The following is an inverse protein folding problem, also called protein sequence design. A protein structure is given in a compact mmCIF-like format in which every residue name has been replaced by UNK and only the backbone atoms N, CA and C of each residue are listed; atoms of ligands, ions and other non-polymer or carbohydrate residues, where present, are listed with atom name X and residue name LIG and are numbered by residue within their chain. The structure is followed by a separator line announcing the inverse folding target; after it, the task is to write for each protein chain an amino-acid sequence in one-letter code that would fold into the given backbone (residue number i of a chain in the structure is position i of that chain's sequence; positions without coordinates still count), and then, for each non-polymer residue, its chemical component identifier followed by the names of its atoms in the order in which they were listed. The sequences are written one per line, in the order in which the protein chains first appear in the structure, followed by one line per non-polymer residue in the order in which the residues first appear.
data_IF_444171982124
#
_entry.id   IF_444171982124
#
_cell.length_a   1.000
_cell.length_b   1.000
_cell.length_c   1.000
_cell.angle_alpha   90.00
_cell.angle_beta   90.00
_cell.angle_gamma   90.00
#
_symmetry.space_group_name_H-M   'P 1'
#
loop_
_entity.id
_entity.type
_entity.pdbx_description
1 polymer ?
#
# COMPACT_ATOMS: atom_id res chain seq x y z
N UNK A 1 -7.69 -3.71 -3.27
CA UNK A 1 -6.94 -5.03 -3.50
C UNK A 1 -8.44 -5.55 -2.60
N UNK A 2 -9.49 -5.83 -3.37
CA UNK A 2 -10.43 -6.91 -2.44
C UNK A 2 -10.22 -8.21 -2.22
N UNK A 3 -10.85 -9.03 -1.45
CA UNK A 3 -10.66 -10.24 -1.36
C UNK A 3 -9.02 -11.09 -1.04
N UNK A 4 -8.06 -10.29 -0.34
CA UNK A 4 -6.96 -10.68 -0.09
C UNK A 4 -7.45 -11.95 1.36
N UNK A 5 -7.77 -13.36 0.61
CA UNK A 5 -8.68 -14.58 1.42
C UNK A 5 -7.41 -14.72 2.72
N UNK A 6 -6.29 -14.82 2.07
CA UNK A 6 -4.98 -14.85 2.87
C UNK A 6 -3.70 -13.48 3.00
N UNK A 7 -2.92 -13.57 4.09
CA UNK A 7 -2.60 -12.35 4.52
C UNK A 7 -0.82 -13.11 3.92
N UNK A 8 -1.03 -14.13 3.55
CA UNK A 8 0.83 -15.00 2.89
C UNK A 8 1.38 -13.67 1.66
N UNK A 9 2.76 -14.22 1.57
CA UNK A 9 3.18 -12.95 0.80
C UNK A 9 2.94 -13.21 -0.85
N UNK A 10 3.07 -14.80 -0.58
CA UNK A 10 2.06 -15.21 -2.16
C UNK A 10 1.21 -15.00 -2.46
N UNK A 11 -0.03 -15.00 -2.01
CA UNK A 11 -1.30 -14.77 -1.81
C UNK A 11 -1.29 -12.61 -2.46
N UNK A 12 -1.05 -12.12 -1.48
CA UNK A 12 -0.90 -10.49 -1.46
C UNK A 12 0.03 -10.06 -2.88
N UNK A 13 1.07 -10.95 -3.12
CA UNK A 13 1.78 -10.41 -4.22
C UNK A 13 0.69 -10.81 -5.86
N UNK A 14 0.00 -12.04 -5.60
CA UNK A 14 -0.64 -12.30 -6.86
C UNK A 14 -2.07 -11.82 -6.79
N UNK A 15 -2.48 -11.13 -5.71
CA UNK A 15 -3.40 -9.90 -5.77
C UNK A 15 -3.05 -8.54 -6.23
N UNK A 16 -1.62 -7.99 -5.88
CA UNK A 16 -1.44 -6.79 -6.63
C UNK A 16 -1.08 -6.79 -8.09
N UNK A 17 -0.40 -8.07 -8.22
CA UNK A 17 -0.32 -8.54 -9.88
C UNK A 17 -1.50 -8.26 -10.43
N UNK A 18 -2.47 -9.07 -10.14
CA UNK A 18 -3.59 -9.24 -10.71
C UNK A 18 -4.48 -7.68 -10.65
N UNK A 19 -4.85 -6.97 -9.60
CA UNK A 19 -4.83 -5.81 -9.36
C UNK A 19 -4.54 -4.51 -10.65
N UNK A 20 -2.83 -4.65 -10.76
CA UNK A 20 -2.26 -3.86 -11.75
C UNK A 20 -2.67 -4.40 -12.96
N UNK A 21 -2.74 -5.63 -13.65
CA UNK A 21 -3.42 -6.27 -14.74
C UNK A 21 -4.96 -5.72 -15.13
N UNK A 22 -5.80 -6.19 -13.93
CA UNK A 22 -7.24 -5.46 -14.70
C UNK A 22 -7.30 -4.07 -14.37
N UNK A 23 -6.52 -3.43 -14.03
CA UNK A 23 -6.29 -1.58 -14.21
C UNK A 23 -5.50 -1.68 -15.56
N UNK A 24 -4.93 -2.00 -16.23
CA UNK A 24 -4.12 -1.67 -17.22
C UNK A 24 -2.51 -0.78 -16.57
N UNK A 25 -2.71 -1.15 -15.45
CA UNK A 25 -1.17 -0.68 -14.85
C UNK A 25 0.27 -1.09 -15.05
N UNK A 26 1.01 -1.03 -15.31
CA UNK A 26 2.58 -1.45 -14.94
C UNK A 26 3.05 -0.87 -13.63
N UNK A 27 3.91 -2.16 -13.15
CA UNK A 27 4.72 -1.92 -11.86
C UNK A 27 5.48 -0.35 -12.40
N UNK A 28 5.91 0.32 -11.77
CA UNK A 28 7.10 1.42 -11.94
C UNK A 28 6.28 2.47 -12.48
N UNK A 29 4.74 2.96 -12.97
CA UNK A 29 3.90 4.02 -13.41
C UNK A 29 4.10 5.14 -12.24
N UNK A 30 4.16 4.83 -11.14
CA UNK A 30 4.47 6.04 -10.18
C UNK A 30 3.00 6.40 -10.41
N UNK A 31 1.68 6.73 -10.96
CA UNK A 31 0.74 7.03 -10.83
C UNK A 31 -0.82 6.30 -10.51
N UNK A 32 -0.17 5.89 -9.23
CA UNK A 32 -1.29 5.08 -8.61
C UNK A 32 -1.07 4.89 -6.76
N UNK A 33 -2.09 4.21 -6.40
CA UNK A 33 -1.82 4.29 -5.10
C UNK A 33 -2.50 2.72 -4.78
N UNK A 34 -2.20 1.63 -3.88
CA UNK A 34 -2.53 0.24 -3.55
C UNK A 34 -3.76 0.53 -2.31
N UNK A 35 -5.00 0.50 -2.75
CA UNK A 35 -6.15 0.27 -1.84
C UNK A 35 -5.91 -1.12 -1.24
N UNK A 36 -6.19 -1.23 -0.13
CA UNK A 36 -5.71 -2.42 0.61
C UNK A 36 -7.08 -2.17 1.71
N UNK A 37 -8.02 -3.77 1.14
CA UNK A 37 -9.06 -3.83 1.74
C UNK A 37 -8.41 -5.00 3.23
N UNK A 38 -8.11 -4.85 4.69
CA UNK A 38 -7.18 -5.07 5.15
C UNK A 38 -8.47 -5.93 6.68
N UNK A 39 -8.56 -7.35 7.11
CA UNK A 39 -8.87 -7.96 7.65
C UNK A 39 -8.16 -9.03 8.79
N UNK A 40 -7.21 -8.96 8.40
CA UNK A 40 -6.27 -10.06 9.08
C UNK A 40 -5.69 -9.32 10.52
N UNK A 41 -6.11 -8.42 10.76
CA UNK A 41 -5.90 -7.72 11.76
C UNK A 41 -3.83 -7.25 12.36
N UNK A 42 -3.94 -6.72 13.10
CA UNK A 42 -2.92 -6.32 13.75
C UNK A 42 -1.41 -6.80 13.52
N UNK A 43 -1.60 -8.17 13.42
CA UNK A 43 -0.59 -9.35 14.18
C UNK A 43 0.42 -8.87 13.45
N UNK A 44 1.96 -8.55 13.68
CA UNK A 44 3.18 -8.47 13.02
C UNK A 44 3.44 -9.67 11.79
N UNK A 45 3.27 -11.12 12.20
CA UNK A 45 3.43 -11.91 11.37
C UNK A 45 2.48 -11.94 9.95
N UNK A 46 1.16 -11.34 10.18
CA UNK A 46 0.45 -11.02 8.77
C UNK A 46 0.90 -10.05 8.24
N UNK A 47 0.82 -8.73 8.84
CA UNK A 47 1.78 -7.00 8.23
C UNK A 47 3.10 -7.55 7.49
N UNK A 48 3.87 -7.80 7.77
CA UNK A 48 4.98 -8.95 7.70
C UNK A 48 5.09 -9.33 6.50
N UNK A 49 3.90 -10.28 5.84
CA UNK A 49 3.86 -11.27 4.88
C UNK A 49 2.98 -9.98 3.85
N UNK A 50 2.46 -9.06 4.37
CA UNK A 50 1.62 -7.96 3.59
C UNK A 50 2.64 -7.03 3.30
N UNK A 51 3.83 -6.92 3.87
CA UNK A 51 4.75 -5.89 3.80
C UNK A 51 5.40 -6.67 2.30
N UNK A 52 6.08 -7.99 2.91
CA UNK A 52 6.55 -8.84 1.59
C UNK A 52 5.93 -9.02 0.26
N UNK A 53 4.99 -9.25 0.34
CA UNK A 53 4.01 -9.66 -1.13
C UNK A 53 3.74 -8.51 -1.92
N UNK A 54 3.75 -7.07 -0.63
CA UNK A 54 4.10 -6.15 -2.26
C UNK A 54 5.06 -5.57 -2.64
N UNK A 55 6.33 -5.57 -1.73
CA UNK A 55 7.40 -5.61 -2.43
C UNK A 55 7.83 -6.61 -3.61
N UNK A 56 7.55 -8.18 -3.27
CA UNK A 56 7.72 -8.92 -4.65
C UNK A 56 6.72 -8.83 -4.99
N UNK A 57 5.57 -7.89 -5.73
CA UNK A 57 4.91 -7.44 -6.79
C UNK A 57 5.70 -6.46 -7.40
N UNK A 58 5.94 -5.44 -7.03
CA UNK A 58 6.35 -4.31 -7.49
C UNK A 58 8.03 -3.97 -7.74
N UNK A 59 9.13 -5.16 -8.14
CA UNK A 59 10.18 -4.91 -8.23
C UNK A 59 10.49 -3.39 -9.06
N UNK A 60 9.87 -3.69 -10.09
CA UNK A 60 10.61 -1.75 -10.74
C UNK A 60 10.39 -0.69 -9.68
N UNK A 61 9.04 -0.55 -9.11
CA UNK A 61 8.89 0.26 -8.37
C UNK A 61 10.00 0.22 -7.16
N UNK A 62 10.12 -0.57 -6.28
CA UNK A 62 11.12 -0.45 -5.47
C UNK A 62 12.83 -0.55 -6.07
N UNK A 63 12.92 -1.10 -6.76
CA UNK A 63 14.39 -0.92 -7.53
C UNK A 63 15.18 0.12 -8.04
N UNK A 64 13.59 1.01 -8.86
CA UNK A 64 14.07 2.30 -9.16
C UNK A 64 13.69 3.65 -7.76
N UNK A 65 12.84 3.15 -6.74
CA UNK A 65 12.98 3.89 -5.50
C UNK A 65 12.02 4.92 -5.80
N UNK A 66 10.39 4.53 -6.82
CA UNK A 66 9.88 5.58 -6.93
C UNK A 66 8.96 5.38 -6.32
N UNK A 67 8.05 6.46 -5.95
CA UNK A 67 6.81 6.47 -4.96
C UNK A 67 5.87 5.12 -4.61
N UNK A 68 5.80 4.73 -3.42
CA UNK A 68 5.35 3.59 -2.91
C UNK A 68 3.73 4.45 -2.32
N UNK A 69 2.28 4.24 -2.56
CA UNK A 69 1.34 4.83 -2.00
C UNK A 69 0.70 3.71 -1.36
N UNK A 70 0.57 3.68 -0.09
CA UNK A 70 -0.75 2.70 0.51
C UNK A 70 -1.58 3.31 0.99
N UNK A 71 -3.06 2.86 1.17
CA UNK A 71 -4.47 3.51 1.55
C UNK A 71 -4.96 2.24 1.85
N UNK A 72 -5.10 1.96 3.62
CA UNK A 72 -5.44 0.76 3.80
C UNK A 72 -6.81 1.15 5.14
N UNK A 73 -7.69 0.16 4.84
CA UNK A 73 -9.12 0.43 5.57
C UNK A 73 -8.62 -0.24 6.71
N UNK A 74 -7.68 0.06 7.42
CA UNK A 74 -7.37 -0.68 9.11
C UNK A 74 -6.27 0.38 9.58
N UNK A 75 -6.61 0.43 10.78
CA UNK A 75 -5.52 1.46 11.52
C UNK A 75 -3.66 0.47 11.98
N UNK A 76 -3.30 0.64 10.53
CA UNK A 76 -2.02 0.01 10.46
C UNK A 76 -1.01 0.52 9.96
N UNK A 77 -1.08 2.07 9.38
CA UNK A 77 -0.02 2.43 8.13
C UNK A 77 1.21 2.46 9.30
N UNK A 78 1.30 3.03 10.54
CA UNK A 78 2.83 2.95 11.13
C UNK A 78 3.56 1.80 10.92
N UNK A 79 2.71 0.40 11.67
CA UNK A 79 2.83 -0.90 11.11
C UNK A 79 3.50 -1.21 10.21
N UNK A 80 2.66 -0.86 9.14
CA UNK A 80 2.74 -1.22 7.43
C UNK A 80 4.85 -0.55 7.00
N UNK A 81 4.28 1.08 7.27
CA UNK A 81 4.98 1.59 7.02
C UNK A 81 6.43 1.27 7.40
N UNK A 82 6.70 1.21 8.60
CA UNK A 82 7.98 0.83 9.32
C UNK A 82 8.36 -0.49 9.05
N UNK A 83 7.66 -1.22 8.48
CA UNK A 83 8.15 -2.86 8.13
C UNK A 83 8.53 -2.81 6.64
N UNK A 84 8.05 -1.59 5.77
CA UNK A 84 8.45 -1.81 4.61
C UNK A 84 9.50 -0.86 4.54
N UNK A 85 10.14 0.27 5.46
CA UNK A 85 11.01 0.76 5.52
C UNK A 85 12.06 -0.22 5.89
N UNK A 86 12.28 -0.68 7.48
CA UNK A 86 13.14 -1.41 8.14
C UNK A 86 13.15 -2.35 7.63
N UNK A 87 12.62 -3.25 7.23
CA UNK A 87 12.76 -4.65 7.10
C UNK A 87 13.23 -5.03 5.81
N UNK A 88 11.86 -4.59 4.82
CA UNK A 88 11.64 -4.37 3.19
C UNK A 88 12.70 -3.59 2.28
N UNK A 89 13.26 -2.86 2.94
CA UNK A 89 14.46 -2.15 2.48
C UNK A 89 13.60 -0.99 1.31
N UNK A 90 12.56 -0.73 1.63
CA UNK A 90 12.03 0.08 0.40
C UNK A 90 12.27 1.41 1.09
N UNK A 91 13.46 2.08 -0.15
CA UNK A 91 14.51 3.28 0.07
C UNK A 91 13.72 4.39 -0.26
N UNK A 92 12.72 4.40 -1.09
CA UNK A 92 12.59 5.38 -2.01
C UNK A 92 11.12 6.37 -1.05
N UNK A 93 10.51 7.07 -1.84
CA UNK A 93 9.32 8.23 -0.77
C UNK A 93 8.30 6.71 -0.70
N UNK A 94 7.66 6.67 0.22
CA UNK A 94 6.62 6.12 0.86
C UNK A 94 5.85 6.94 1.88
N UNK A 95 4.34 6.49 1.45
CA UNK A 95 3.17 7.06 2.21
C UNK A 95 2.82 6.24 2.92
N UNK A 96 1.77 5.65 3.84
CA UNK A 96 0.77 4.86 4.25
C UNK A 96 0.58 5.61 4.72
N UNK A 97 -1.33 5.37 4.39
CA UNK A 97 -2.46 6.00 4.81
C UNK A 97 -3.49 5.15 5.37
N UNK A 98 -3.73 5.14 6.80
CA UNK A 98 -5.00 3.99 7.30
C UNK A 98 -6.14 4.97 7.17
N UNK A 99 -7.03 4.02 7.71
CA UNK A 99 -8.63 4.30 8.11
C UNK A 99 -9.37 5.19 6.84
N UNK A 100 -8.93 4.74 5.97
CA UNK A 100 -9.50 5.45 4.32
C UNK A 100 -9.57 3.88 3.54
N UNK A 101 -11.30 3.96 3.50
CA UNK A 101 -11.61 2.98 2.27
C UNK A 101 -11.86 3.97 1.63
N UNK A 102 -11.05 3.19 -0.16
CA UNK A 102 -11.23 3.45 -1.23
C UNK A 102 -11.53 2.29 -2.18
N UNK A 103 -12.05 2.48 -3.33
CA UNK A 103 -12.91 1.48 -4.26
C UNK A 103 -12.02 1.57 -5.32
N UNK A 104 -11.97 1.01 -6.46
CA UNK A 104 -11.67 1.03 -7.93
C UNK A 104 -11.78 2.20 -8.35
N UNK A 105 -10.56 2.69 -9.20
CA UNK A 105 -11.54 4.27 -9.69
C UNK A 105 -11.45 5.36 -8.82
N UNK A 106 -11.25 5.49 -7.79
CA UNK A 106 -11.57 6.64 -6.60
C UNK A 106 -10.40 7.21 -6.90
N UNK A 107 -10.63 8.41 -7.12
CA UNK A 107 -9.01 9.44 -6.92
C UNK A 107 -8.99 9.81 -5.41
N UNK A 108 -7.29 9.56 -5.32
CA UNK A 108 -7.29 10.50 -3.99
C UNK A 108 -6.69 11.61 -4.20
N UNK A 109 -6.70 12.55 -3.52
CA UNK A 109 -5.79 13.72 -3.08
C UNK A 109 -5.02 13.97 -1.94
N UNK A 110 -3.88 13.68 -1.82
CA UNK A 110 -3.14 13.34 -0.22
C UNK A 110 -2.74 15.27 -0.15
N UNK A 111 -3.18 15.94 0.85
CA UNK A 111 -1.87 17.30 1.19
C UNK A 111 -0.77 17.20 1.18
N UNK A 112 -0.20 18.30 2.14
CA UNK A 112 1.02 18.13 2.40
C UNK A 112 0.80 17.62 4.21
N UNK A 113 1.79 16.98 4.69
CA UNK A 113 1.78 16.58 6.23
C UNK A 113 1.32 17.56 6.92
N UNK A 114 0.50 17.51 8.30
CA UNK A 114 0.49 18.54 9.03
C UNK A 114 1.10 18.56 9.89
N UNK A 115 1.98 19.48 11.13
CA UNK A 115 2.84 19.87 11.35
C UNK A 115 3.09 18.64 12.28
N UNK A 116 3.89 18.02 13.29
CA UNK A 116 4.33 17.06 14.43
C UNK A 116 2.90 16.10 14.30
N UNK A 117 2.50 16.06 13.62
CA UNK A 117 0.90 14.72 13.97
C UNK A 117 1.01 13.41 13.18
N UNK A 118 2.00 13.55 12.14
CA UNK A 118 2.29 12.33 11.27
C UNK A 118 0.82 12.60 10.54
N UNK A 119 -0.12 13.41 10.34
CA UNK A 119 -1.11 13.33 9.56
C UNK A 119 -0.81 13.79 8.53
N UNK A 120 -2.08 13.83 7.55
CA UNK A 120 -2.14 14.24 6.49
C UNK A 120 -3.81 14.83 5.84
N UNK A 121 -4.04 15.85 5.20
CA UNK A 121 -5.36 16.07 4.65
C UNK A 121 -5.69 14.79 3.33
N UNK A 122 -6.63 14.12 3.33
CA UNK A 122 -7.13 13.48 1.94
C UNK A 122 -8.34 13.93 1.55
N UNK A 123 -8.49 14.09 0.02
CA UNK A 123 -9.91 13.54 -0.37
C UNK A 123 -10.07 13.12 -1.30
N UNK A 124 -10.84 12.45 -1.27
CA UNK A 124 -11.75 11.14 -2.12
C UNK A 124 -12.93 11.91 -2.96
N UNK A 125 -12.53 11.64 -4.30
CA UNK A 125 -13.51 11.58 -5.30
C UNK A 125 -13.63 10.20 -6.34
N UNK A 126 -15.03 9.94 -6.31
CA UNK A 126 -15.40 8.95 -6.71
C UNK A 126 -16.44 8.97 -7.98
#
# INVERSE_FOLDING_TARGET
MRGLDSASRRHVAEAVRRALRRLDLADGDGRFALAIHWHHGPEYAALSELCSGIVEALPETVGTRRPLLLVIDADVAGLVGRTLREECGVAGPLACIDQVALREFDYVDIGSPISDQHVVPVVVKS
#
